data_IF_318193087425
#
_entry.id   IF_318193087425
#
_cell.length_a   1.000
_cell.length_b   1.000
_cell.length_c   1.000
_cell.angle_alpha   90.00
_cell.angle_beta   90.00
_cell.angle_gamma   90.00
#
_symmetry.space_group_name_H-M   'P 1'
#
loop_
_entity.id
_entity.type
_entity.pdbx_description
1 polymer ?
#
# COMPACT_ATOMS: atom_id res chain seq x y z
N UNK A 1 -0.11 -18.01 3.70
CA UNK A 1 0.68 -17.39 3.57
C UNK A 1 0.56 -15.75 3.63
N UNK A 2 1.93 -15.02 4.00
CA UNK A 2 1.31 -13.93 4.40
C UNK A 2 2.35 -13.03 3.68
N UNK A 3 1.64 -12.37 2.26
CA UNK A 3 2.70 -11.74 1.45
C UNK A 3 3.07 -10.32 2.01
N UNK A 4 4.24 -9.35 1.74
CA UNK A 4 4.68 -8.54 2.19
C UNK A 4 4.10 -7.71 1.80
N UNK A 5 3.68 -6.23 2.34
CA UNK A 5 3.31 -4.82 1.96
C UNK A 5 3.65 -4.39 0.54
N UNK A 6 4.86 -4.29 0.12
CA UNK A 6 5.33 -4.64 -1.32
C UNK A 6 4.51 -5.46 -2.22
N UNK A 7 4.29 -7.04 -1.88
CA UNK A 7 4.42 -7.28 -2.60
C UNK A 7 2.64 -7.16 -2.60
N UNK A 8 1.57 -7.26 -1.61
CA UNK A 8 0.26 -7.04 -1.77
C UNK A 8 -0.12 -5.77 -2.52
N UNK A 9 0.48 -4.51 -2.52
CA UNK A 9 0.12 -3.27 -3.79
C UNK A 9 0.64 -4.00 -5.29
N UNK A 10 2.06 -4.19 -5.08
CA UNK A 10 1.94 -5.39 -6.77
C UNK A 10 0.89 -6.10 -6.67
N UNK A 11 0.27 -7.12 -5.91
CA UNK A 11 -0.71 -7.59 -5.99
C UNK A 11 -1.88 -6.84 -7.12
N UNK A 12 -2.32 -6.03 -5.86
CA UNK A 12 -3.45 -5.22 -6.26
C UNK A 12 -2.74 -4.18 -7.77
N UNK A 13 -1.79 -4.06 -8.19
CA UNK A 13 -2.03 -3.16 -9.50
C UNK A 13 -1.33 -4.08 -10.68
N UNK A 14 -1.48 -5.90 -10.15
CA UNK A 14 -1.62 -6.73 -11.39
C UNK A 14 -0.03 -7.16 -11.50
N UNK A 15 1.06 -6.37 -11.04
CA UNK A 15 2.45 -6.77 -11.14
C UNK A 15 3.23 -7.64 -10.64
N UNK A 16 2.56 -8.77 -11.69
CA UNK A 16 2.41 -10.54 -11.15
C UNK A 16 2.14 -11.35 -12.08
N UNK A 17 2.17 -12.54 -12.12
CA UNK A 17 2.70 -13.84 -13.21
C UNK A 17 2.63 -15.05 -12.15
N UNK A 18 1.81 -16.24 -12.51
CA UNK A 18 2.76 -17.41 -12.02
C UNK A 18 3.38 -18.64 -12.92
N UNK A 19 4.03 -18.88 -12.40
CA UNK A 19 5.05 -19.58 -13.28
C UNK A 19 5.13 -21.04 -11.88
N UNK A 20 4.96 -22.07 -13.67
CA UNK A 20 4.80 -23.28 -12.86
C UNK A 20 6.45 -24.21 -12.65
N UNK A 21 6.79 -24.41 -11.70
CA UNK A 21 7.77 -25.09 -10.99
C UNK A 21 7.60 -26.43 -10.45
N UNK A 22 8.54 -27.01 -11.21
CA UNK A 22 8.80 -28.82 -10.98
C UNK A 22 9.74 -29.07 -10.02
N UNK A 23 9.50 -30.02 -8.60
CA UNK A 23 10.45 -30.19 -7.50
C UNK A 23 11.53 -31.29 -8.45
N UNK A 24 12.94 -30.66 -8.33
CA UNK A 24 13.84 -31.73 -8.99
C UNK A 24 14.11 -33.09 -8.38
N UNK A 25 13.12 -33.50 -7.08
CA UNK A 25 13.16 -34.18 -6.59
C UNK A 25 12.06 -35.72 -6.58
N UNK A 26 10.60 -34.42 -6.65
CA UNK A 26 9.88 -35.18 -6.49
C UNK A 26 8.98 -35.13 -8.01
N UNK A 27 9.60 -34.65 -8.78
CA UNK A 27 8.54 -34.40 -10.16
C UNK A 27 7.37 -33.46 -10.19
N UNK A 28 6.87 -32.84 -8.75
CA UNK A 28 5.83 -32.38 -8.73
C UNK A 28 5.81 -30.69 -9.51
N UNK A 29 5.01 -30.77 -9.93
CA UNK A 29 4.22 -29.29 -10.70
C UNK A 29 3.55 -28.25 -8.91
N UNK A 30 4.00 -27.31 -9.22
CA UNK A 30 3.38 -26.23 -8.72
C UNK A 30 3.55 -24.86 -8.91
N UNK A 31 2.74 -24.26 -8.57
CA UNK A 31 2.62 -22.58 -9.13
C UNK A 31 3.22 -21.60 -8.21
N UNK A 32 4.28 -21.18 -8.57
CA UNK A 32 4.69 -20.32 -7.71
C UNK A 32 4.41 -18.78 -8.81
N UNK A 33 4.26 -17.63 -7.63
CA UNK A 33 3.72 -16.58 -7.83
C UNK A 33 5.21 -15.97 -7.89
N UNK A 34 5.34 -15.00 -9.42
CA UNK A 34 6.42 -13.90 -9.27
C UNK A 34 6.29 -12.68 -9.60
N UNK A 35 6.77 -11.88 -9.10
CA UNK A 35 6.83 -10.22 -9.11
C UNK A 35 7.42 -9.64 -9.84
N UNK A 36 6.51 -9.00 -10.82
CA UNK A 36 7.25 -8.32 -12.17
C UNK A 36 7.65 -6.43 -11.58
N UNK A 37 8.05 -5.67 -12.54
CA UNK A 37 7.93 -4.24 -12.56
C UNK A 37 9.49 -4.26 -11.21
N UNK A 38 10.40 -4.84 -10.92
CA UNK A 38 11.11 -4.88 -10.10
C UNK A 38 11.48 -3.51 -9.04
N UNK A 39 11.81 -2.55 -10.33
CA UNK A 39 12.32 -1.40 -10.73
C UNK A 39 11.63 -0.31 -10.19
N UNK A 40 9.72 -0.71 -9.82
CA UNK A 40 8.70 -0.09 -9.35
C UNK A 40 8.88 0.24 -7.27
N UNK A 41 9.29 -1.23 -7.21
CA UNK A 41 10.18 -1.32 -5.39
C UNK A 41 10.25 -0.62 -4.85
N UNK A 42 11.10 0.70 -5.44
CA UNK A 42 11.57 1.85 -4.61
C UNK A 42 10.39 2.73 -4.50
N UNK A 43 9.88 3.02 -5.33
CA UNK A 43 8.60 3.84 -5.00
C UNK A 43 7.36 3.52 -4.61
N UNK A 44 7.30 2.17 -4.68
CA UNK A 44 6.31 1.23 -3.90
C UNK A 44 6.13 1.57 -2.44
N UNK A 45 7.53 1.01 -2.09
CA UNK A 45 7.93 1.37 -0.76
C UNK A 45 7.80 2.80 0.25
N UNK A 46 8.33 3.79 -1.10
CA UNK A 46 8.89 5.10 -0.25
C UNK A 46 7.04 5.42 -0.20
N UNK A 47 5.76 4.60 -0.89
CA UNK A 47 4.86 5.57 -0.66
C UNK A 47 4.49 4.50 0.46
N UNK A 48 4.48 3.48 0.62
CA UNK A 48 4.20 3.03 2.19
C UNK A 48 4.76 3.42 3.52
N UNK A 49 6.16 3.98 3.11
CA UNK A 49 6.86 4.75 4.00
C UNK A 49 5.78 6.17 4.57
N UNK A 50 5.75 6.95 3.41
CA UNK A 50 4.83 8.28 3.34
C UNK A 50 3.19 7.87 3.95
N UNK A 51 2.71 6.33 3.22
CA UNK A 51 1.05 6.34 4.21
C UNK A 51 1.59 6.12 5.99
N UNK A 52 2.43 5.38 6.17
CA UNK A 52 2.80 5.01 7.57
C UNK A 52 3.02 6.26 8.28
N UNK A 53 3.80 7.22 7.85
CA UNK A 53 3.97 8.70 8.51
C UNK A 53 2.58 9.44 8.74
N UNK A 54 1.88 9.63 7.79
CA UNK A 54 0.35 10.01 7.48
C UNK A 54 -0.51 9.44 8.57
N UNK A 55 -0.27 8.40 8.35
CA UNK A 55 -0.81 7.42 9.65
C UNK A 55 -0.57 7.47 11.12
N UNK A 56 0.57 8.17 11.31
CA UNK A 56 1.36 7.95 12.88
C UNK A 56 0.90 9.42 13.20
N UNK A 57 1.00 10.54 12.05
CA UNK A 57 0.17 11.65 12.72
C UNK A 57 -1.06 12.33 12.87
N UNK A 58 -1.97 11.37 12.25
CA UNK A 58 -3.69 11.28 12.26
C UNK A 58 -3.63 10.88 13.24
N UNK A 59 -3.05 9.74 13.81
CA UNK A 59 -3.10 9.28 15.28
C UNK A 59 -2.98 9.93 16.36
N UNK A 60 -1.95 10.80 15.64
CA UNK A 60 -1.86 11.83 17.23
C UNK A 60 -1.32 11.24 18.47
N UNK A 61 -0.52 10.26 18.50
CA UNK A 61 -0.12 9.65 19.93
C UNK A 61 0.62 10.64 20.94
N UNK A 62 -0.25 10.20 21.94
CA UNK A 62 0.63 10.97 23.25
C UNK A 62 2.04 10.90 23.24
N UNK A 63 3.08 11.63 23.66
CA UNK A 63 4.63 11.36 24.13
C UNK A 63 4.48 10.63 24.88
N UNK A 64 3.79 9.67 25.83
CA UNK A 64 4.35 8.57 26.84
C UNK A 64 4.21 7.48 25.89
N UNK A 65 3.57 7.31 24.41
CA UNK A 65 3.72 6.38 23.47
C UNK A 65 5.18 6.21 23.57
N UNK A 66 5.69 4.68 23.44
CA UNK A 66 6.85 4.50 22.77
C UNK A 66 7.12 3.82 21.78
N UNK A 67 8.33 3.90 20.95
CA UNK A 67 8.31 3.57 19.09
C UNK A 67 7.43 1.70 18.80
N UNK A 68 7.81 1.48 20.04
CA UNK A 68 7.66 -0.42 19.43
C UNK A 68 5.55 -0.07 19.92
N UNK A 69 5.46 0.43 20.87
CA UNK A 69 3.85 0.63 20.83
C UNK A 69 3.15 1.26 19.69
N UNK A 70 3.94 2.55 19.30
CA UNK A 70 3.08 2.60 18.02
C UNK A 70 3.15 1.93 16.85
N UNK A 71 4.42 1.30 16.42
CA UNK A 71 4.54 0.47 15.82
C UNK A 71 3.44 -0.84 15.75
N UNK A 72 3.64 -1.57 17.35
CA UNK A 72 2.54 -2.47 16.81
C UNK A 72 1.53 -2.21 16.82
N UNK A 73 0.50 -1.03 16.60
CA UNK A 73 -0.69 -0.48 16.74
C UNK A 73 -0.51 -0.07 15.07
N UNK A 74 0.12 0.74 14.95
CA UNK A 74 0.56 0.91 13.45
C UNK A 74 -0.13 -0.34 12.00
N UNK A 75 0.50 -1.41 12.94
CA UNK A 75 0.07 -2.74 12.14
C UNK A 75 -1.66 -2.76 11.65
N UNK A 76 -2.14 -2.30 12.81
CA UNK A 76 -3.41 -2.34 12.53
C UNK A 76 -3.83 -1.69 11.11
N UNK A 77 -3.29 -0.64 10.87
CA UNK A 77 -3.45 0.23 9.52
C UNK A 77 -2.47 -0.92 8.38
N UNK A 78 -2.26 -1.73 8.16
CA UNK A 78 -1.64 -2.33 6.72
C UNK A 78 -2.23 -2.00 5.96
N UNK A 79 -3.89 -2.59 5.92
CA UNK A 79 -4.55 -2.54 4.80
C UNK A 79 -4.93 -1.13 4.10
N UNK A 80 -4.66 0.04 5.12
CA UNK A 80 -4.67 1.33 4.70
C UNK A 80 -3.70 1.86 3.93
N UNK A 81 -2.46 1.42 4.43
CA UNK A 81 -1.15 1.92 3.71
C UNK A 81 -1.22 1.02 2.75
N UNK A 82 -1.27 -0.27 2.01
CA UNK A 82 -1.76 -0.57 1.03
C UNK A 82 -2.72 -0.09 -0.37
N UNK A 83 -4.28 0.42 0.67
CA UNK A 83 -4.83 1.47 -0.12
C UNK A 83 -3.95 2.60 -0.88
N UNK A 84 -3.66 3.34 0.12
CA UNK A 84 -2.95 4.54 0.01
C UNK A 84 -1.91 4.62 -1.13
N UNK A 85 -0.85 3.45 -1.04
CA UNK A 85 0.01 3.34 -1.91
C UNK A 85 -0.36 3.19 -3.43
N UNK A 86 -1.26 1.76 -3.84
CA UNK A 86 -2.19 1.94 -4.64
C UNK A 86 -2.33 2.79 -5.30
N UNK A 87 -3.18 3.86 -4.24
CA UNK A 87 -3.92 5.25 -4.95
C UNK A 87 -2.95 5.93 -5.65
N UNK A 88 -1.82 6.19 -4.76
CA UNK A 88 -0.93 7.03 -4.94
C UNK A 88 -0.14 6.79 -6.16
N UNK A 89 0.05 5.17 -6.20
CA UNK A 89 1.08 4.77 -7.15
C UNK A 89 0.00 4.81 -8.69
N UNK A 90 -1.37 4.90 -8.61
CA UNK A 90 -2.45 4.93 -9.59
C UNK A 90 -2.47 5.97 -10.44
N UNK A 91 -2.13 7.14 -9.74
CA UNK A 91 -1.82 8.36 -10.09
C UNK A 91 -0.69 8.88 -10.92
N UNK A 92 0.05 8.58 -10.36
CA UNK A 92 1.60 8.81 -11.01
C UNK A 92 1.75 9.02 -12.38
N UNK A 93 2.30 10.62 -12.59
CA UNK A 93 1.69 10.80 -13.81
C UNK A 93 0.78 11.93 -13.96
N UNK A 94 -0.19 12.08 -13.11
CA UNK A 94 -1.49 13.07 -13.05
C UNK A 94 -1.41 13.86 -12.01
N UNK A 95 0.04 14.14 -11.26
CA UNK A 95 -0.11 14.90 -9.92
C UNK A 95 -1.16 15.93 -9.61
N UNK A 96 -1.70 15.52 -8.74
CA UNK A 96 -2.33 16.96 -8.39
C UNK A 96 -3.99 17.00 -8.66
N UNK A 97 -4.35 16.37 -9.77
CA UNK A 97 -5.55 16.66 -10.69
C UNK A 97 -6.74 15.63 -10.02
N UNK A 98 -8.09 16.34 -9.99
CA UNK A 98 -9.26 15.68 -9.69
C UNK A 98 -9.45 14.96 -10.53
N UNK A 99 -9.61 14.94 -12.01
CA UNK A 99 -10.41 14.47 -13.17
C UNK A 99 -9.23 14.56 -14.81
N UNK A 100 -9.27 13.73 -15.22
CA UNK A 100 -8.56 13.92 -16.32
C UNK A 100 -9.63 12.80 -17.62
N UNK A 101 -9.39 14.01 -18.62
CA UNK A 101 -10.46 13.63 -19.97
C UNK A 101 -9.50 14.44 -21.07
N UNK A 102 -9.08 12.39 -22.17
CA UNK A 102 -8.32 13.16 -23.04
C UNK A 102 -8.71 12.28 -24.46
N UNK A 103 -9.01 12.02 -25.36
CA UNK A 103 -9.49 11.19 -26.17
C UNK A 103 -10.42 10.32 -26.01
N UNK A 104 -11.21 10.09 -25.43
CA UNK A 104 -12.74 9.45 -24.95
C UNK A 104 -12.27 8.73 -23.84
N UNK A 105 -11.25 8.61 -23.21
CA UNK A 105 -10.80 8.11 -21.63
C UNK A 105 -11.20 9.27 -20.60
N UNK A 106 -11.94 9.22 -19.65
CA UNK A 106 -12.55 9.94 -18.89
C UNK A 106 -11.67 9.25 -17.25
N UNK A 107 -11.29 10.15 -16.66
CA UNK A 107 -11.47 9.50 -15.32
C UNK A 107 -11.24 10.97 -14.37
N UNK A 108 -12.07 9.93 -13.23
CA UNK A 108 -12.32 10.89 -11.89
C UNK A 108 -12.02 9.87 -10.75
N UNK A 109 -11.13 11.17 -9.78
CA UNK A 109 -10.68 10.22 -8.57
C UNK A 109 -11.18 10.35 -7.31
N UNK A 110 -11.27 9.19 -6.66
CA UNK A 110 -11.76 9.52 -5.30
C UNK A 110 -11.19 10.55 -4.71
N UNK A 111 -11.45 11.28 -3.56
CA UNK A 111 -10.66 11.95 -2.66
C UNK A 111 -10.01 10.99 -1.46
N UNK A 112 -8.47 11.43 -1.99
CA UNK A 112 -7.51 10.49 -1.27
C UNK A 112 -7.44 10.38 0.24
N UNK A 113 -8.41 11.77 1.24
CA UNK A 113 -8.31 11.77 1.99
C UNK A 113 -9.09 10.80 3.08
N UNK A 114 -10.41 9.89 2.01
CA UNK A 114 -11.70 9.15 2.34
C UNK A 114 -11.29 7.81 2.41
N UNK A 115 -9.69 7.61 1.95
CA UNK A 115 -8.76 6.57 2.26
C UNK A 115 -8.14 6.19 3.79
N UNK A 116 -8.55 7.11 4.44
CA UNK A 116 -7.80 7.10 6.19
C UNK A 116 -9.21 6.92 6.83
N UNK A 117 -10.11 6.20 6.44
CA UNK A 117 -11.56 5.60 7.22
C UNK A 117 -10.87 4.64 8.50
N UNK A 118 -11.35 4.93 9.30
CA UNK A 118 -10.98 4.11 10.67
C UNK A 118 -9.37 4.44 11.20
N UNK A 119 -8.96 5.95 10.29
CA UNK A 119 -7.86 6.17 11.92
C UNK A 119 -8.24 7.16 12.33
N UNK A 120 -8.57 7.17 13.48
CA UNK A 120 -8.85 7.97 14.32
C UNK A 120 -7.83 8.61 15.47
N UNK A 121 -7.70 9.78 15.50
CA UNK A 121 -7.10 10.49 16.53
C UNK A 121 -7.19 10.09 18.05
N UNK A 122 -5.84 9.58 18.70
CA UNK A 122 -5.86 10.07 20.02
C UNK A 122 -6.49 11.71 20.56
N UNK A 123 -7.19 11.90 21.85
CA UNK A 123 -7.52 13.25 22.08
C UNK A 123 -6.69 12.99 23.04
N UNK A 124 -6.22 14.56 23.41
CA UNK A 124 -5.22 14.86 24.57
C UNK A 124 -6.43 15.49 25.36
N UNK A 125 -6.73 14.96 26.66
CA UNK A 125 -6.90 15.28 27.36
C UNK A 125 -6.72 17.02 27.90
N UNK A 126 -6.89 17.74 27.71
CA UNK A 126 -6.82 19.20 28.25
C UNK A 126 -6.48 19.41 30.10
#
# INVERSE_FOLDING_TARGET
MSYTLVEQVKIRLKQFHIEEVEDEVTGEKSDKVVFDEKECNPLIEQLLEQARKEIISRRNYPDTYTQDQIDSDVKNYENIMVNLAVYDRSQAGEAYMASFSENGVSRTWKDRESLFVGVFPFVKAM
#
